data_IF_218578989350
#
_entry.id   IF_218578989350
#
_cell.length_a   1.000
_cell.length_b   1.000
_cell.length_c   1.000
_cell.angle_alpha   90.00
_cell.angle_beta   90.00
_cell.angle_gamma   90.00
#
_symmetry.space_group_name_H-M   'P 1'
#
loop_
_entity.id
_entity.type
_entity.pdbx_description
1 polymer ?
#
# COMPACT_ATOMS: atom_id res chain seq x y z
N UNK A 1 33.56 -20.07 4.05
CA UNK A 1 32.70 -19.80 4.70
C UNK A 1 31.23 -18.52 4.76
N UNK A 2 31.66 -17.58 5.65
CA UNK A 2 31.14 -16.38 5.77
C UNK A 2 30.38 -15.99 4.62
N UNK A 3 31.23 -15.72 3.19
CA UNK A 3 30.84 -15.04 2.41
C UNK A 3 29.54 -15.68 1.58
N UNK A 4 29.66 -17.00 1.70
CA UNK A 4 28.17 -17.64 0.93
C UNK A 4 27.35 -17.62 2.11
N UNK A 5 27.47 -17.02 3.38
CA UNK A 5 26.25 -17.01 3.92
C UNK A 5 25.45 -15.53 3.75
N UNK A 6 26.76 -14.74 3.69
CA UNK A 6 26.29 -13.39 3.36
C UNK A 6 25.38 -13.32 1.90
N UNK A 7 26.42 -13.79 0.81
CA UNK A 7 25.39 -13.73 -0.49
C UNK A 7 23.76 -14.63 -0.61
N UNK A 8 24.18 -15.54 -0.14
CA UNK A 8 22.66 -16.32 0.40
C UNK A 8 21.44 -15.28 1.31
N UNK A 9 22.42 -14.43 2.17
CA UNK A 9 21.44 -13.51 2.94
C UNK A 9 20.67 -12.74 1.93
N UNK A 10 21.43 -11.59 0.82
CA UNK A 10 21.64 -10.58 0.35
C UNK A 10 20.76 -10.89 -0.64
N UNK A 11 20.84 -12.23 -1.48
CA UNK A 11 19.87 -12.54 -2.40
C UNK A 11 18.52 -12.86 -2.38
N UNK A 12 18.37 -14.14 -0.73
CA UNK A 12 16.86 -13.90 -0.17
C UNK A 12 16.15 -12.59 0.49
N UNK A 13 16.77 -12.19 1.30
CA UNK A 13 16.35 -11.03 1.59
C UNK A 13 15.32 -9.91 0.37
N UNK A 14 16.84 -10.11 -0.86
CA UNK A 14 16.30 -8.83 -1.88
C UNK A 14 14.82 -9.59 -2.65
N UNK A 15 14.79 -11.10 -2.39
CA UNK A 15 14.11 -11.99 -3.32
C UNK A 15 12.54 -11.43 -2.44
N UNK A 16 12.47 -11.57 -1.25
CA UNK A 16 11.24 -11.50 -0.13
C UNK A 16 10.65 -10.41 -0.24
N UNK A 17 12.07 -9.17 -0.47
CA UNK A 17 11.36 -8.26 -0.28
C UNK A 17 10.80 -7.64 -1.66
N UNK A 18 11.38 -7.71 -2.74
CA UNK A 18 10.80 -7.68 -4.15
C UNK A 18 9.57 -8.80 -4.52
N UNK A 19 8.65 -9.66 -3.69
CA UNK A 19 7.96 -10.52 -3.97
C UNK A 19 6.55 -10.17 -2.89
N UNK A 20 6.83 -9.22 -2.16
CA UNK A 20 5.81 -8.75 -1.22
C UNK A 20 4.81 -7.93 -1.32
N UNK A 21 4.12 -7.03 -1.32
CA UNK A 21 3.75 -5.91 -1.64
C UNK A 21 3.35 -5.18 -0.85
N UNK A 22 3.38 -5.58 0.28
CA UNK A 22 3.41 -4.68 1.46
C UNK A 22 4.89 -4.20 1.96
N UNK A 23 5.62 -5.28 1.66
CA UNK A 23 7.19 -4.48 1.94
C UNK A 23 7.69 -3.98 0.99
N UNK A 24 6.96 -4.47 -0.70
CA UNK A 24 7.18 -2.87 -1.50
C UNK A 24 6.83 -1.85 -0.83
N UNK A 25 5.72 -1.28 -0.68
CA UNK A 25 5.25 -0.03 0.08
C UNK A 25 6.57 0.82 1.14
N UNK A 26 6.88 -0.46 1.96
CA UNK A 26 7.66 0.10 3.13
C UNK A 26 8.66 0.30 2.67
N UNK A 27 9.90 -0.07 1.48
CA UNK A 27 10.51 0.28 0.75
C UNK A 27 10.48 1.13 0.18
N UNK A 28 9.56 1.43 -0.43
CA UNK A 28 9.63 2.60 -1.68
C UNK A 28 9.34 4.03 -0.94
N UNK A 29 8.88 3.84 0.24
CA UNK A 29 8.60 4.78 1.88
C UNK A 29 9.98 4.83 1.99
N UNK A 30 11.17 4.26 2.65
CA UNK A 30 12.09 4.25 3.02
C UNK A 30 13.59 4.83 1.78
N UNK A 31 13.69 6.13 2.05
CA UNK A 31 14.59 7.08 1.44
C UNK A 31 16.11 5.78 1.48
N UNK A 32 16.82 5.64 0.23
CA UNK A 32 18.42 5.56 0.86
C UNK A 32 18.92 3.96 1.54
N UNK A 33 19.46 4.25 2.61
CA UNK A 33 20.38 3.23 2.82
C UNK A 33 19.25 2.49 3.91
N UNK A 34 17.83 2.89 3.88
CA UNK A 34 16.89 2.35 5.23
C UNK A 34 16.45 0.84 4.32
N UNK A 35 16.78 0.79 2.96
CA UNK A 35 16.24 -0.67 1.87
C UNK A 35 17.32 -1.43 2.18
N UNK A 36 18.58 -1.45 2.26
CA UNK A 36 19.83 -2.13 2.45
C UNK A 36 19.80 -2.84 3.77
N UNK A 37 19.33 -2.22 4.94
CA UNK A 37 19.04 -2.37 6.33
C UNK A 37 18.12 -3.44 6.40
N UNK A 38 16.46 -3.23 5.81
CA UNK A 38 15.65 -4.25 5.37
C UNK A 38 15.94 -4.98 4.94
N UNK A 39 16.26 -5.22 4.03
CA UNK A 39 16.69 -6.41 3.34
C UNK A 39 17.64 -7.28 3.99
N UNK A 40 18.81 -6.86 4.66
CA UNK A 40 19.88 -7.44 5.79
C UNK A 40 18.55 -8.06 7.02
N UNK A 41 17.79 -7.35 6.87
CA UNK A 41 16.89 -7.76 8.29
C UNK A 41 16.33 -9.07 7.90
N UNK A 42 15.54 -8.80 6.92
CA UNK A 42 14.73 -9.95 6.48
C UNK A 42 15.05 -11.52 6.13
N UNK A 43 16.65 -10.91 5.97
CA UNK A 43 17.70 -11.96 5.80
C UNK A 43 18.31 -12.08 6.67
N UNK A 44 18.35 -11.86 7.48
CA UNK A 44 18.93 -12.58 9.31
C UNK A 44 18.15 -13.42 9.36
N UNK A 45 16.48 -13.24 9.58
CA UNK A 45 15.62 -13.81 9.58
C UNK A 45 15.18 -15.28 9.15
N UNK A 46 15.92 -15.05 8.01
CA UNK A 46 15.42 -16.84 6.98
C UNK A 46 17.01 -17.36 7.55
N UNK A 47 18.37 -17.24 7.74
CA UNK A 47 18.91 -17.47 8.15
C UNK A 47 18.73 -17.95 9.74
N UNK A 48 18.33 -17.26 10.41
CA UNK A 48 18.12 -18.19 11.81
C UNK A 48 16.82 -19.26 11.49
N UNK A 49 15.94 -19.25 10.86
CA UNK A 49 14.87 -19.98 10.42
C UNK A 49 15.98 -21.31 10.02
N UNK A 50 16.59 -21.22 8.82
CA UNK A 50 17.59 -22.58 8.58
C UNK A 50 18.50 -22.88 9.49
N UNK A 51 18.98 -21.95 10.43
CA UNK A 51 19.53 -22.58 12.07
C UNK A 51 19.01 -23.21 12.72
N UNK A 52 17.84 -23.02 13.36
CA UNK A 52 16.61 -23.33 13.83
C UNK A 52 16.10 -24.70 13.29
N UNK A 53 16.11 -25.02 12.02
CA UNK A 53 15.40 -26.48 11.32
C UNK A 53 16.47 -26.89 11.45
N UNK A 54 18.26 -26.66 10.93
CA UNK A 54 19.25 -27.37 11.02
C UNK A 54 19.29 -27.85 12.51
N UNK A 55 19.11 -27.54 13.65
CA UNK A 55 19.48 -27.58 15.18
C UNK A 55 18.44 -28.79 15.16
N UNK A 56 16.88 -28.39 14.64
CA UNK A 56 15.99 -29.52 15.20
C UNK A 56 16.59 -31.03 14.42
N UNK A 57 16.99 -31.31 13.05
CA UNK A 57 17.64 -32.09 12.48
C UNK A 57 18.92 -32.73 13.53
N UNK A 58 19.75 -32.21 13.82
CA UNK A 58 20.99 -32.89 14.68
C UNK A 58 20.05 -33.33 15.89
N UNK A 59 18.93 -32.92 16.90
CA UNK A 59 18.08 -32.81 17.80
C UNK A 59 17.34 -34.99 17.16
N UNK A 60 16.94 -34.84 16.41
CA UNK A 60 16.48 -35.82 15.54
C UNK A 60 17.16 -36.74 15.54
N UNK A 61 18.50 -36.50 14.72
CA UNK A 61 19.85 -37.20 14.43
C UNK A 61 20.22 -37.87 15.97
N UNK A 62 20.24 -37.18 17.19
CA UNK A 62 20.63 -37.15 18.27
C UNK A 62 19.64 -38.38 18.79
N UNK A 63 18.37 -38.24 18.90
CA UNK A 63 17.50 -38.97 19.39
C UNK A 63 17.14 -40.92 18.70
N UNK A 64 17.30 -40.54 17.54
CA UNK A 64 17.49 -41.64 16.77
C UNK A 64 18.53 -41.90 16.69
N UNK A 65 19.94 -41.69 17.10
CA UNK A 65 21.21 -42.39 17.67
C UNK A 65 20.71 -43.08 18.88
N UNK A 66 20.50 -42.43 19.70
CA UNK A 66 20.13 -42.44 21.03
C UNK A 66 19.02 -43.85 21.07
N UNK A 67 17.96 -44.04 20.49
CA UNK A 67 17.37 -44.70 20.56
C UNK A 67 17.90 -46.47 19.92
N UNK A 68 17.90 -46.29 18.84
CA UNK A 68 18.77 -47.41 18.18
C UNK A 68 20.16 -48.10 18.78
N UNK A 69 20.59 -47.37 19.37
CA UNK A 69 21.96 -47.92 20.11
C UNK A 69 21.63 -48.30 21.73
N UNK A 70 20.14 -48.13 22.10
CA UNK A 70 19.28 -48.42 23.23
C UNK A 70 18.85 -50.26 22.85
N UNK A 71 18.17 -50.05 21.36
CA UNK A 71 17.59 -51.27 20.99
C UNK A 71 18.91 -51.92 20.53
N UNK A 72 19.86 -51.80 20.42
CA UNK A 72 20.93 -52.71 19.77
C UNK A 72 20.64 -53.60 18.72
N UNK A 73 20.53 -52.56 17.64
CA UNK A 73 20.05 -52.51 16.05
C UNK A 73 21.31 -53.10 15.32
N UNK A 74 22.48 -52.58 15.67
CA UNK A 74 23.47 -52.96 15.72
C UNK A 74 24.47 -53.20 16.39
N UNK A 75 25.25 -54.75 16.79
CA UNK A 75 25.98 -55.32 17.89
C UNK A 75 27.52 -55.09 17.77
N UNK A 76 28.08 -54.10 18.74
CA UNK A 76 29.58 -53.42 18.73
C UNK A 76 29.91 -52.45 17.79
N UNK A 77 28.92 -51.33 17.25
CA UNK A 77 28.82 -50.12 16.81
C UNK A 77 28.11 -48.89 17.64
N UNK A 78 28.67 -48.18 18.83
CA UNK A 78 27.76 -47.05 18.68
C UNK A 78 27.74 -46.25 17.34
N UNK A 79 25.89 -46.67 16.66
CA UNK A 79 25.93 -45.45 15.82
C UNK A 79 25.87 -43.72 16.32
N UNK A 80 26.39 -42.83 15.80
CA UNK A 80 27.06 -41.81 16.15
C UNK A 80 26.54 -40.77 15.19
N UNK A 81 25.57 -40.94 14.69
CA UNK A 81 25.18 -40.39 13.22
C UNK A 81 25.12 -38.17 13.15
N UNK A 82 24.65 -38.09 14.26
CA UNK A 82 24.62 -36.45 15.12
C UNK A 82 26.13 -36.52 14.93
N UNK A 83 27.28 -37.02 14.92
CA UNK A 83 28.41 -36.61 15.15
C UNK A 83 28.80 -36.60 13.27
N UNK A 84 28.70 -37.92 12.55
CA UNK A 84 28.83 -38.03 11.60
C UNK A 84 28.31 -37.10 10.80
N UNK A 85 26.86 -36.53 10.78
CA UNK A 85 26.40 -35.49 9.94
C UNK A 85 27.21 -33.78 10.68
N UNK A 86 28.01 -33.54 11.68
CA UNK A 86 28.76 -32.59 11.59
C UNK A 86 30.01 -32.51 10.88
N UNK A 87 30.84 -33.50 11.06
CA UNK A 87 32.17 -33.78 10.53
C UNK A 87 32.19 -34.03 9.13
N UNK A 88 30.69 -34.15 8.63
CA UNK A 88 30.75 -34.64 6.89
C UNK A 88 30.76 -33.15 6.14
N UNK A 89 31.23 -33.54 5.23
CA UNK A 89 31.86 -31.88 4.21
C UNK A 89 31.39 -32.62 3.02
N UNK A 90 30.78 -31.78 2.40
CA UNK A 90 30.53 -32.05 0.77
C UNK A 90 31.12 -30.21 0.22
N UNK A 91 31.96 -30.39 -0.80
CA UNK A 91 32.52 -29.36 -1.55
C UNK A 91 33.66 -28.49 -0.53
N UNK A 92 33.90 -29.13 0.76
CA UNK A 92 34.87 -28.12 1.70
C UNK A 92 33.72 -27.32 2.25
N UNK A 93 32.62 -27.01 2.47
CA UNK A 93 31.70 -26.58 2.89
C UNK A 93 31.26 -27.71 4.62
N UNK A 94 30.71 -27.60 5.56
CA UNK A 94 30.14 -28.56 6.56
C UNK A 94 28.84 -28.82 6.19
N UNK A 95 28.36 -29.87 6.18
CA UNK A 95 26.98 -30.55 5.65
C UNK A 95 25.92 -29.50 6.67
N UNK A 96 26.42 -28.89 8.04
CA UNK A 96 25.11 -28.14 9.01
C UNK A 96 25.06 -27.23 7.68
N UNK A 97 25.81 -26.63 7.46
CA UNK A 97 25.56 -25.17 6.66
C UNK A 97 24.78 -25.27 5.59
N UNK A 98 25.64 -26.12 4.44
CA UNK A 98 24.55 -26.71 3.61
C UNK A 98 23.03 -26.62 3.65
N UNK A 99 23.11 -27.58 4.62
CA UNK A 99 21.63 -28.04 5.50
C UNK A 99 20.72 -26.57 5.39
N UNK A 100 21.68 -25.70 6.60
CA UNK A 100 20.98 -24.64 6.88
C UNK A 100 20.36 -23.38 5.33
N UNK A 101 21.73 -23.17 4.59
CA UNK A 101 21.34 -22.44 3.58
C UNK A 101 20.43 -23.20 2.50
N UNK A 102 20.13 -24.65 2.55
CA UNK A 102 18.84 -25.11 1.54
C UNK A 102 17.68 -24.52 2.35
N UNK A 103 17.75 -24.98 3.68
CA UNK A 103 15.95 -24.61 4.41
C UNK A 103 16.01 -22.95 4.10
N UNK A 104 16.87 -22.16 4.59
CA UNK A 104 16.79 -20.45 4.51
C UNK A 104 16.53 -20.22 2.87
N UNK A 105 16.93 -20.99 1.75
CA UNK A 105 16.23 -20.92 0.58
C UNK A 105 14.55 -21.61 0.04
N UNK A 106 14.59 -22.70 0.64
CA UNK A 106 13.10 -23.37 1.15
C UNK A 106 12.15 -22.68 1.90
N UNK A 107 12.44 -21.92 2.88
CA UNK A 107 11.54 -21.03 3.72
C UNK A 107 11.18 -19.71 3.07
N UNK A 108 12.08 -19.12 2.22
CA UNK A 108 12.07 -17.93 1.51
C UNK A 108 11.13 -18.46 0.55
N UNK A 109 11.30 -19.64 -0.69
CA UNK A 109 10.56 -19.84 -1.43
C UNK A 109 9.35 -19.96 -0.95
N UNK A 110 8.97 -21.06 0.05
CA UNK A 110 7.50 -21.32 0.47
C UNK A 110 7.05 -19.96 0.97
N UNK A 111 7.57 -19.03 1.88
CA UNK A 111 6.48 -18.07 2.24
C UNK A 111 6.76 -17.01 1.17
N UNK A 112 7.32 -16.41 -0.11
CA UNK A 112 7.57 -15.85 -0.87
C UNK A 112 6.10 -15.91 -1.83
N UNK A 113 6.14 -17.43 -2.32
CA UNK A 113 4.77 -17.92 -2.95
C UNK A 113 3.39 -18.00 -1.95
N UNK A 114 3.76 -17.96 -0.61
CA UNK A 114 2.92 -17.78 0.03
C UNK A 114 2.27 -16.79 0.68
N UNK A 115 3.26 -15.42 0.39
CA UNK A 115 2.61 -14.70 0.11
C UNK A 115 1.11 -14.15 -0.08
N UNK A 116 0.50 -14.20 0.27
CA UNK A 116 -1.07 -13.58 0.15
C UNK A 116 -1.26 -12.79 -0.67
N UNK A 117 -0.27 -12.21 -1.45
CA UNK A 117 -0.30 -10.77 -1.57
C UNK A 117 -0.32 -11.35 -3.31
N UNK A 118 0.10 -12.28 -3.97
CA UNK A 118 0.16 -12.94 -5.06
C UNK A 118 -1.25 -13.44 -5.21
N UNK A 119 -1.92 -13.60 -4.62
CA UNK A 119 -3.72 -13.87 -4.77
C UNK A 119 -4.65 -13.39 -4.16
N UNK A 120 -4.30 -11.96 -4.07
CA UNK A 120 -5.19 -10.85 -3.41
C UNK A 120 -6.52 -10.92 -4.95
N UNK A 121 -7.74 -11.51 -4.32
CA UNK A 121 -8.59 -11.37 -5.36
C UNK A 121 -8.85 -9.65 -4.98
N UNK A 122 -9.69 -9.29 -6.13
CA UNK A 122 -9.78 -7.64 -6.58
C UNK A 122 -10.53 -6.89 -5.11
N UNK A 123 -10.97 -7.40 -4.27
CA UNK A 123 -11.57 -7.22 -2.88
C UNK A 123 -10.40 -6.96 -1.80
N UNK A 124 -9.24 -7.68 -1.96
CA UNK A 124 -8.60 -7.91 -0.91
C UNK A 124 -7.63 -7.03 -1.54
N UNK A 125 -6.64 -6.52 -2.46
CA UNK A 125 -6.47 -5.25 -2.83
C UNK A 125 -7.20 -4.16 -2.29
N UNK A 126 -8.73 -3.89 -2.17
CA UNK A 126 -9.24 -2.73 -1.91
C UNK A 126 -8.81 -2.32 -0.54
N UNK A 127 -9.11 -3.86 0.29
CA UNK A 127 -9.09 -3.55 1.47
C UNK A 127 -7.34 -3.45 2.34
N UNK A 128 -6.73 -3.93 1.65
CA UNK A 128 -5.26 -3.59 1.52
C UNK A 128 -4.96 -1.79 1.33
N UNK A 129 -5.30 -1.58 0.26
CA UNK A 129 -4.98 -0.22 -0.06
C UNK A 129 -6.16 0.98 0.86
N UNK A 130 -7.21 0.32 1.52
CA UNK A 130 -8.05 1.34 2.20
C UNK A 130 -7.48 1.31 3.96
N UNK A 131 -6.51 0.07 4.09
CA UNK A 131 -5.64 0.10 5.18
C UNK A 131 -4.62 1.08 5.25
N UNK A 132 -3.88 1.14 4.10
CA UNK A 132 -2.82 1.75 3.67
C UNK A 132 -3.28 3.07 3.77
N UNK A 133 -4.25 3.59 3.08
CA UNK A 133 -4.44 4.84 3.01
C UNK A 133 -5.23 5.55 4.42
N UNK A 134 -5.76 4.87 5.39
CA UNK A 134 -5.95 5.27 6.81
C UNK A 134 -4.69 5.40 7.59
N UNK A 135 -3.39 5.55 7.10
CA UNK A 135 -2.10 6.48 7.28
C UNK A 135 -2.17 7.63 7.14
N UNK A 136 -2.71 8.41 6.02
CA UNK A 136 -2.59 9.47 5.23
C UNK A 136 -4.13 9.94 4.96
N UNK A 137 -4.52 10.82 5.46
CA UNK A 137 -5.67 11.47 5.00
C UNK A 137 -5.97 11.80 3.97
N UNK A 138 -5.34 12.50 3.52
CA UNK A 138 -5.22 12.78 1.96
C UNK A 138 -5.52 11.84 0.86
N UNK A 139 -5.18 10.68 1.50
CA UNK A 139 -5.12 9.35 0.41
C UNK A 139 -6.49 8.68 0.22
N UNK A 140 -6.89 8.80 1.99
CA UNK A 140 -7.78 8.12 2.03
C UNK A 140 -9.37 8.73 1.69
N UNK A 141 -9.38 10.38 1.95
CA UNK A 141 -9.88 10.85 1.43
C UNK A 141 -10.07 10.75 -0.42
N UNK A 142 -9.36 10.79 -0.68
CA UNK A 142 -9.37 10.67 -2.75
C UNK A 142 -10.04 9.08 -2.72
N UNK A 143 -9.09 8.19 -2.17
CA UNK A 143 -10.17 6.53 -2.22
C UNK A 143 -11.33 6.90 -2.09
N UNK A 144 -12.27 7.27 -0.87
CA UNK A 144 -13.59 8.11 -0.69
C UNK A 144 -14.21 8.61 -2.03
N UNK A 145 -13.28 9.55 -2.70
CA UNK A 145 -14.44 10.19 -3.51
C UNK A 145 -14.04 9.14 -4.95
N UNK A 146 -13.10 8.33 -5.49
CA UNK A 146 -12.98 7.52 -6.18
C UNK A 146 -14.15 6.60 -6.22
N UNK A 147 -14.43 5.55 -4.87
CA UNK A 147 -15.36 4.96 -5.12
C UNK A 147 -17.09 5.16 -4.71
N UNK A 148 -16.87 6.33 -3.79
CA UNK A 148 -18.47 7.01 -4.10
C UNK A 148 -18.87 7.87 -5.01
N UNK A 149 -18.02 8.27 -5.62
CA UNK A 149 -18.04 8.63 -6.95
C UNK A 149 -18.44 10.90 -6.44
N UNK A 150 -18.52 10.44 -5.60
CA UNK A 150 -18.01 12.27 -4.71
C UNK A 150 -17.65 13.22 -5.19
N UNK A 151 -17.72 14.10 -5.28
CA UNK A 151 -16.81 15.67 -5.92
C UNK A 151 -15.42 15.60 -5.02
N UNK A 152 -14.34 16.19 -5.31
CA UNK A 152 -13.42 16.76 -4.44
C UNK A 152 -13.35 18.31 -5.06
N UNK A 153 -13.19 19.18 -3.28
CA UNK A 153 -12.70 20.25 -3.71
C UNK A 153 -11.43 20.73 -3.14
N UNK A 154 -10.26 20.49 -4.49
CA UNK A 154 -9.20 20.92 -4.29
C UNK A 154 -8.50 22.25 -4.21
N UNK A 155 -7.85 22.75 -3.52
CA UNK A 155 -6.82 24.30 -3.33
C UNK A 155 -5.85 23.68 -3.74
N UNK A 156 -5.18 24.73 -4.61
CA UNK A 156 -4.05 25.12 -5.31
C UNK A 156 -2.69 25.80 -3.97
N UNK A 157 -1.97 25.73 -4.34
CA UNK A 157 -1.16 27.04 -3.30
C UNK A 157 -0.85 28.35 -4.25
N UNK A 158 -1.32 28.21 -5.43
CA UNK A 158 -1.51 29.18 -6.31
C UNK A 158 -3.13 29.78 -6.33
N UNK A 159 -3.81 29.54 -5.03
CA UNK A 159 -4.95 29.97 -4.79
C UNK A 159 -5.96 29.71 -5.79
N UNK A 160 -5.75 28.57 -7.16
CA UNK A 160 -6.65 28.11 -7.71
C UNK A 160 -6.90 26.73 -7.29
N UNK A 161 -8.97 26.90 -7.67
CA UNK A 161 -9.76 25.85 -7.07
C UNK A 161 -10.04 25.36 -8.02
N UNK A 162 -10.37 24.00 -7.98
CA UNK A 162 -10.82 23.00 -8.70
C UNK A 162 -11.43 21.88 -8.12
N UNK A 163 -13.20 22.12 -8.44
CA UNK A 163 -14.19 20.85 -8.17
C UNK A 163 -14.22 20.07 -9.02
N UNK A 164 -14.30 18.94 -8.63
CA UNK A 164 -14.67 17.76 -9.88
C UNK A 164 -14.65 16.53 -9.47
N UNK A 165 -14.73 15.47 -10.03
CA UNK A 165 -14.46 13.93 -9.81
C UNK A 165 -13.06 13.58 -10.19
N UNK A 166 -12.69 12.68 -8.82
CA UNK A 166 -11.44 11.85 -8.91
C UNK A 166 -11.33 11.10 -9.95
N UNK A 167 -10.34 10.51 -11.09
CA UNK A 167 -10.77 9.68 -12.01
C UNK A 167 -9.32 8.58 -11.56
N UNK A 168 -8.21 9.29 -10.96
CA UNK A 168 -7.03 8.58 -10.72
C UNK A 168 -6.30 9.04 -9.52
N UNK A 169 -5.28 8.74 -8.52
CA UNK A 169 -4.55 9.06 -8.17
C UNK A 169 -3.45 8.25 -8.15
N UNK A 170 -2.30 8.90 -8.47
CA UNK A 170 -0.74 8.24 -8.21
C UNK A 170 0.03 8.72 -7.18
N UNK A 171 0.87 8.10 -6.32
CA UNK A 171 1.43 8.24 -5.05
C UNK A 171 3.19 7.84 -4.77
N UNK A 172 3.22 7.02 -6.28
CA UNK A 172 4.55 6.35 -6.05
C UNK A 172 5.55 6.78 -5.91
N UNK A 173 6.01 8.39 -6.28
CA UNK A 173 7.11 9.19 -5.59
C UNK A 173 6.50 10.63 -5.71
N UNK A 174 7.56 10.33 -4.52
CA UNK A 174 6.98 11.61 -3.75
C UNK A 174 6.64 13.24 -5.22
N UNK A 175 7.95 13.32 -5.86
CA UNK A 175 8.01 14.13 -7.15
C UNK A 175 7.22 14.11 -7.92
N UNK A 176 6.62 12.61 -7.95
CA UNK A 176 5.81 12.55 -8.76
C UNK A 176 4.30 12.04 -9.06
N UNK A 177 3.95 12.66 -7.19
CA UNK A 177 2.81 11.98 -7.01
C UNK A 177 1.63 12.89 -7.81
N UNK A 178 0.65 12.93 -8.36
CA UNK A 178 -0.20 13.69 -8.86
C UNK A 178 -1.49 12.81 -8.51
N UNK A 179 -2.63 14.16 -9.04
CA UNK A 179 -4.22 13.50 -8.60
C UNK A 179 -4.66 13.72 -10.48
N UNK A 180 -5.52 13.26 -11.00
CA UNK A 180 -6.04 13.22 -12.08
C UNK A 180 -7.70 13.83 -11.78
N UNK A 181 -8.04 14.73 -12.18
CA UNK A 181 -9.49 15.41 -11.82
C UNK A 181 -10.03 15.62 -13.46
N UNK A 182 -11.35 15.57 -13.40
CA UNK A 182 -12.56 15.77 -13.90
C UNK A 182 -12.66 17.04 -13.94
N UNK A 183 -12.64 18.15 -13.61
CA UNK A 183 -13.24 19.54 -13.50
C UNK A 183 -14.75 19.13 -13.67
N UNK A 184 -15.99 20.05 -12.62
CA UNK A 184 -16.71 20.61 -12.78
C UNK A 184 -16.81 22.05 -12.86
N UNK A 185 -16.19 22.54 -11.62
CA UNK A 185 -16.22 23.89 -11.84
C UNK A 185 -14.40 24.52 -11.22
N UNK A 186 -14.19 25.13 -11.63
CA UNK A 186 -12.81 25.73 -11.28
C UNK A 186 -12.90 27.30 -11.24
N UNK A 187 -11.69 27.84 -10.50
CA UNK A 187 -12.14 29.52 -10.02
C UNK A 187 -10.34 29.35 -9.04
N UNK A 188 -10.82 30.82 -8.72
CA UNK A 188 -9.72 31.36 -7.14
C UNK A 188 -10.11 31.45 -6.11
N UNK A 189 -9.42 32.03 -5.09
CA UNK A 189 -10.30 32.26 -3.64
C UNK A 189 -9.30 33.74 -3.73
N UNK A 190 -10.17 34.75 -3.51
CA UNK A 190 -10.04 36.31 -3.88
C UNK A 190 -8.47 36.22 -2.96
N UNK A 191 -7.58 36.68 -2.70
CA UNK A 191 -6.62 37.50 -1.92
C UNK A 191 -6.93 38.68 -0.61
N UNK A 192 -7.93 38.98 -1.02
CA UNK A 192 -8.50 40.43 0.26
C UNK A 192 -10.07 39.35 0.50
N UNK A 193 -10.60 38.93 -0.40
CA UNK A 193 -12.13 39.01 0.07
C UNK A 193 -11.86 37.19 0.81
N UNK A 194 -10.95 36.69 0.56
CA UNK A 194 -11.00 35.14 0.68
C UNK A 194 -12.59 34.12 0.45
N UNK A 195 -12.99 35.36 -0.48
CA UNK A 195 -14.26 34.60 -1.49
C UNK A 195 -13.86 33.42 -2.63
N UNK A 196 -14.67 32.27 -2.87
CA UNK A 196 -14.48 32.10 -3.54
C UNK A 196 -15.21 32.74 -4.83
N UNK A 197 -14.37 32.90 -6.07
CA UNK A 197 -15.01 33.37 -7.67
C UNK A 197 -14.60 32.31 -8.61
N UNK A 198 -15.84 31.45 -9.00
CA UNK A 198 -15.59 30.93 -10.58
C UNK A 198 -15.79 31.43 -11.49
N UNK A 199 -14.48 31.00 -12.14
CA UNK A 199 -14.30 31.39 -13.31
C UNK A 199 -14.88 30.74 -14.59
N UNK A 200 -14.89 29.05 -14.62
CA UNK A 200 -15.04 28.57 -15.54
C UNK A 200 -16.12 27.34 -14.89
N UNK A 201 -17.44 27.17 -15.94
CA UNK A 201 -18.58 26.27 -15.18
C UNK A 201 -18.49 25.07 -15.98
N UNK A 202 -17.92 24.11 -16.11
CA UNK A 202 -17.59 22.78 -17.11
C UNK A 202 -18.61 21.91 -16.81
N UNK A 203 -20.02 22.18 -15.74
CA UNK A 203 -20.45 21.13 -16.09
C UNK A 203 -21.97 21.59 -16.55
N UNK A 204 -21.85 22.85 -16.82
CA UNK A 204 -22.75 23.68 -17.94
C UNK A 204 -22.45 23.43 -19.68
N UNK A 205 -20.57 23.21 -19.04
CA UNK A 205 -20.11 23.12 -20.73
C UNK A 205 -20.75 21.58 -21.03
N UNK A 206 -20.33 20.87 -20.14
CA UNK A 206 -20.94 19.51 -20.97
C UNK A 206 -22.30 18.77 -21.09
N UNK A 207 -23.32 19.90 -20.21
CA UNK A 207 -24.71 19.95 -20.56
C UNK A 207 -24.37 20.14 -21.60
N UNK A 208 -24.60 21.19 -21.77
CA UNK A 208 -24.70 22.30 -23.27
C UNK A 208 -24.42 21.59 -24.57
N UNK A 209 -23.44 20.92 -24.10
CA UNK A 209 -22.91 19.82 -25.37
C UNK A 209 -23.25 18.53 -25.39
N UNK A 210 -24.21 17.92 -24.54
CA UNK A 210 -24.20 16.62 -24.25
C UNK A 210 -22.71 15.28 -23.89
N UNK A 211 -21.64 16.50 -23.67
CA UNK A 211 -20.73 15.56 -23.31
C UNK A 211 -20.67 14.62 -21.94
N UNK A 212 -21.18 13.57 -21.62
CA UNK A 212 -20.67 12.44 -20.83
C UNK A 212 -19.61 11.90 -20.77
N UNK A 213 -19.29 10.70 -19.61
CA UNK A 213 -18.26 10.38 -19.17
C UNK A 213 -17.53 9.54 -20.89
N UNK A 214 -18.79 8.68 -21.32
CA UNK A 214 -18.67 8.11 -22.50
C UNK A 214 -19.01 8.34 -24.16
N UNK A 215 -19.76 10.11 -23.71
CA UNK A 215 -19.77 10.14 -25.14
C UNK A 215 -19.20 9.86 -26.42
N UNK A 216 -18.87 9.96 -27.72
CA UNK A 216 -17.70 10.32 -28.88
C UNK A 216 -18.58 11.20 -29.36
N UNK A 217 -17.71 12.23 -30.15
CA UNK A 217 -16.18 11.82 -29.93
C UNK A 217 -15.17 12.66 -29.19
N UNK A 218 -15.72 13.37 -28.50
CA UNK A 218 -15.35 13.48 -27.23
C UNK A 218 -15.64 13.56 -25.52
N UNK A 219 -15.12 12.77 -25.40
CA UNK A 219 -16.33 12.37 -23.51
C UNK A 219 -15.23 13.43 -22.63
N UNK A 220 -15.96 13.33 -21.18
CA UNK A 220 -15.39 14.36 -20.15
C UNK A 220 -13.80 14.05 -20.04
N UNK A 221 -13.79 12.67 -19.79
CA UNK A 221 -11.89 12.77 -19.66
C UNK A 221 -10.67 13.13 -20.61
N UNK A 222 -11.46 14.01 -21.87
CA UNK A 222 -10.72 14.74 -22.34
C UNK A 222 -10.40 15.50 -22.01
N UNK A 223 -11.41 16.58 -21.01
CA UNK A 223 -11.14 17.69 -19.86
C UNK A 223 -10.37 17.47 -18.71
N UNK A 224 -10.10 16.30 -18.35
CA UNK A 224 -9.03 16.32 -16.96
C UNK A 224 -7.82 16.88 -16.82
N UNK A 225 -7.99 16.99 -15.84
CA UNK A 225 -6.33 17.82 -15.30
C UNK A 225 -5.28 17.01 -14.63
N UNK A 226 -4.60 17.46 -14.33
CA UNK A 226 -3.39 16.57 -13.67
C UNK A 226 -2.95 17.53 -12.53
N UNK A 227 -3.00 17.08 -11.62
CA UNK A 227 -2.79 18.39 -10.28
C UNK A 227 -1.04 17.73 -9.72
N UNK A 228 -0.26 18.09 -9.26
CA UNK A 228 0.45 18.04 -8.77
C UNK A 228 0.33 17.92 -7.02
N UNK A 229 0.89 16.67 -6.25
CA UNK A 229 0.32 16.85 -4.72
C UNK A 229 1.33 18.05 -3.93
N UNK A 230 2.09 18.06 -4.17
CA UNK A 230 3.03 19.34 -4.12
C UNK A 230 2.46 20.52 -3.96
N UNK A 231 1.80 20.30 -4.64
CA UNK A 231 0.90 22.36 -5.63
C UNK A 231 -0.37 22.43 -4.70
N UNK A 232 -0.89 20.84 -3.93
CA UNK A 232 -2.18 20.99 -3.26
C UNK A 232 -1.86 21.87 -1.78
N UNK A 233 -2.67 22.71 -1.88
CA UNK A 233 -2.77 23.29 -0.39
C UNK A 233 -3.76 22.88 0.41
N UNK A 234 -4.75 22.45 0.44
CA UNK A 234 -5.80 21.85 0.66
C UNK A 234 -6.63 20.57 0.08
N UNK A 235 -7.48 19.80 0.93
CA UNK A 235 -8.05 19.08 -0.11
C UNK A 235 -9.28 18.72 0.77
N UNK A 236 -10.66 18.40 0.07
CA UNK A 236 -11.59 18.22 0.84
C UNK A 236 -12.75 17.47 0.27
N UNK A 237 -14.04 16.58 0.51
CA UNK A 237 -15.03 16.62 -0.27
C UNK A 237 -15.92 17.51 -0.21
N UNK A 238 -16.72 17.82 -1.33
CA UNK A 238 -17.21 18.66 -1.99
C UNK A 238 -18.85 18.11 -1.75
N UNK A 239 -19.95 18.52 -0.81
CA UNK A 239 -20.98 18.26 -1.29
C UNK A 239 -21.92 19.15 -1.55
N UNK A 240 -22.34 19.67 -2.75
CA UNK A 240 -23.35 20.67 -3.30
C UNK A 240 -24.21 21.09 -2.33
N UNK A 241 -24.81 20.45 -1.26
CA UNK A 241 -26.03 20.65 0.27
C UNK A 241 -25.26 21.54 1.13
N UNK A 242 -23.45 21.10 1.11
CA UNK A 242 -22.49 21.94 2.51
C UNK A 242 -22.48 23.23 1.91
N UNK A 243 -22.16 23.41 0.36
CA UNK A 243 -21.61 24.62 -0.45
C UNK A 243 -22.93 25.45 -0.41
N UNK A 244 -23.89 25.28 -0.46
CA UNK A 244 -25.32 25.95 -0.57
C UNK A 244 -25.99 26.28 0.70
N UNK A 245 -25.51 25.75 2.20
CA UNK A 245 -26.14 26.11 3.53
C UNK A 245 -24.97 27.39 4.15
N UNK A 246 -23.97 27.19 3.74
CA UNK A 246 -22.84 28.61 3.68
C UNK A 246 -23.31 29.88 3.01
N UNK A 247 -23.79 29.79 1.87
CA UNK A 247 -24.51 30.43 1.19
C UNK A 247 -25.92 31.80 1.99
N UNK A 248 -26.40 31.33 3.24
CA UNK A 248 -27.39 31.75 3.43
C UNK A 248 -27.20 32.38 4.62
N UNK A 249 -26.47 33.10 4.66
CA UNK A 249 -26.36 34.14 5.81
C UNK A 249 -25.20 35.45 5.22
N UNK A 250 -25.25 35.94 3.87
CA UNK A 250 -24.71 37.53 3.41
C UNK A 250 -26.15 38.11 2.50
N UNK A 251 -27.57 37.82 2.65
CA UNK A 251 -28.50 39.14 2.53
C UNK A 251 -29.36 39.52 3.79
N UNK A 252 -29.09 40.91 3.62
CA UNK A 252 -29.95 41.97 4.12
C UNK A 252 -31.04 41.44 5.28
N UNK A 253 -30.27 41.67 6.43
CA UNK A 253 -31.33 41.41 7.53
C UNK A 253 -32.39 41.50 7.77
N UNK A 254 -33.35 40.31 7.04
CA UNK A 254 -34.64 39.94 6.87
C UNK A 254 -35.50 38.44 7.25
N UNK A 255 -35.38 37.69 8.07
CA UNK A 255 -35.05 36.17 8.45
C UNK A 255 -36.47 36.17 7.31
N UNK A 256 -36.02 35.45 6.25
CA UNK A 256 -37.51 34.38 5.39
C UNK A 256 -38.00 33.28 6.28
N UNK A 257 -38.86 33.55 7.04
CA UNK A 257 -39.21 32.02 7.65
C UNK A 257 -39.56 30.83 7.06
N UNK A 258 -38.26 30.30 7.19
CA UNK A 258 -38.61 28.90 6.09
C UNK A 258 -40.15 28.44 6.72
N UNK A 259 -41.06 27.97 6.80
CA UNK A 259 -42.10 27.27 6.97
C UNK A 259 -41.46 25.93 6.63
N UNK A 260 -40.69 25.12 7.10
CA UNK A 260 -40.24 23.47 6.90
C UNK A 260 -39.92 22.86 8.19
N UNK A 261 -40.59 22.66 9.08
CA UNK A 261 -40.17 21.62 10.00
C UNK A 261 -40.04 20.60 9.84
N UNK A 262 -39.17 19.91 9.84
CA UNK A 262 -38.77 18.27 9.91
C UNK A 262 -38.64 17.85 11.24
N UNK A 263 -40.17 17.41 10.98
CA UNK A 263 -40.67 16.34 12.30
C UNK A 263 -40.03 15.36 12.40
N UNK A 264 -39.10 15.17 13.25
CA UNK A 264 -38.66 13.25 13.30
C UNK A 264 -39.59 12.39 13.67
N UNK A 265 -40.95 12.79 14.46
CA UNK A 265 -41.44 11.39 14.24
C UNK A 265 -42.79 11.37 13.93
N UNK A 266 -43.04 10.94 12.60
CA UNK A 266 -43.93 10.06 12.10
C UNK A 266 -43.01 8.52 11.67
N UNK A 267 -44.16 7.11 12.26
CA UNK A 267 -43.37 6.48 11.72
C UNK A 267 -43.80 5.60 10.99
N UNK A 268 -44.00 4.70 10.30
CA UNK A 268 -43.35 3.98 9.27
C UNK A 268 -44.00 3.95 7.92
#
# INVERSE_FOLDING_TARGET
MGTAIFMVLMVCGYWYTSRDLSSRFKVRRSIGWDVYFLVALYGCIFVLQGMLATAIIWLLLLIVSSSANALQVIPGEHLRWQMEFMNWSFLGIQAPVVVMLAFAVGFCMYRSNWSESARLNSSGRKDLYQQLSKSNGVEQLLYQCMQEGELAWITLKSRRIYIGMVHAATFEYENTANIVIIPMLSGYRDSKTLSMSIEHNYSRWYAEHNITLTSEPKNAMAFRKVLMVDQIESLSLFDPASASSLAMTHYDGVPMEVHGTFNPDSPP
#
